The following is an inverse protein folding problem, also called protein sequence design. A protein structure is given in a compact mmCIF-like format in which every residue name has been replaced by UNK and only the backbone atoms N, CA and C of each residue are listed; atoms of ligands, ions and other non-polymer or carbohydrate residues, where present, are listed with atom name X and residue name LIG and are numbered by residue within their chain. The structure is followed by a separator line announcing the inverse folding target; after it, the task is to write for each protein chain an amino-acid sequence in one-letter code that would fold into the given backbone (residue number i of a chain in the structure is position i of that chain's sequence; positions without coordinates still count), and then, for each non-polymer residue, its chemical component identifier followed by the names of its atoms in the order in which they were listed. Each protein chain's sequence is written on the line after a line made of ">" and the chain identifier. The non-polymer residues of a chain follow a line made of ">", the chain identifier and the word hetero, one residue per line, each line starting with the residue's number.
data_IF_969313231902
#
_entry.id   IF_969313231902
#
_cell.length_a   1.000
_cell.length_b   1.000
_cell.length_c   1.000
_cell.angle_alpha   90.00
_cell.angle_beta   90.00
_cell.angle_gamma   90.00
#
_symmetry.space_group_name_H-M   'P 1'
#
loop_
_entity.id
_entity.type
_entity.pdbx_description
1 polymer ?
#
# COMPACT_ATOMS: atom_id res chain seq x y z
N UNK A 1 -23.69 3.54 -23.97
CA UNK A 1 -22.02 2.62 -23.52
C UNK A 1 -21.96 2.97 -22.30
N UNK A 2 -22.54 2.14 -20.84
CA UNK A 2 -23.04 2.44 -19.72
C UNK A 2 -21.71 3.22 -19.03
N UNK A 3 -20.06 2.99 -19.33
CA UNK A 3 -18.92 3.02 -18.80
C UNK A 3 -17.78 3.34 -19.99
N UNK A 4 -17.84 4.51 -20.14
CA UNK A 4 -16.92 5.72 -20.90
C UNK A 4 -15.64 5.24 -20.73
N UNK A 5 -14.81 4.38 -21.49
CA UNK A 5 -13.20 5.11 -21.39
C UNK A 5 -12.54 3.54 -20.53
N UNK A 6 -11.53 3.25 -21.21
CA UNK A 6 -10.52 2.47 -20.56
C UNK A 6 -9.09 3.09 -19.75
N UNK A 7 -9.93 4.00 -19.03
CA UNK A 7 -8.74 5.21 -18.27
C UNK A 7 -8.89 3.92 -16.82
N UNK A 8 -7.78 4.33 -16.22
CA UNK A 8 -7.14 4.05 -14.83
C UNK A 8 -7.96 5.24 -13.90
N UNK A 9 -9.11 4.28 -12.95
CA UNK A 9 -10.28 5.14 -12.11
C UNK A 9 -9.51 5.91 -11.37
N UNK A 10 -9.61 6.98 -11.29
CA UNK A 10 -9.19 7.89 -9.83
C UNK A 10 -10.29 7.92 -8.75
N UNK A 11 -9.64 7.41 -7.86
CA UNK A 11 -10.46 7.55 -6.31
C UNK A 11 -10.59 8.89 -5.47
N UNK A 12 -10.86 9.60 -5.22
CA UNK A 12 -10.96 10.48 -4.37
C UNK A 12 -10.16 9.88 -2.75
N UNK A 13 -10.27 9.28 -2.62
CA UNK A 13 -9.65 8.70 -1.38
C UNK A 13 -9.76 6.74 -1.48
N UNK A 14 -8.35 6.65 -0.76
CA UNK A 14 -8.21 4.68 -0.40
C UNK A 14 -7.76 5.15 0.58
N UNK A 15 -8.47 4.08 1.49
CA UNK A 15 -7.97 3.74 2.94
C UNK A 15 -7.07 2.42 2.74
N UNK A 16 -6.26 2.48 2.99
CA UNK A 16 -5.03 1.49 3.10
C UNK A 16 -4.66 0.65 4.13
N UNK A 17 -4.91 -0.79 4.66
CA UNK A 17 -3.66 -1.40 5.62
C UNK A 17 -2.35 -2.08 5.88
N UNK A 18 -1.13 -2.27 6.22
CA UNK A 18 0.12 -2.35 6.08
C UNK A 18 -0.23 -3.74 6.75
N UNK A 19 0.97 -4.74 5.99
CA UNK A 19 1.19 -6.32 7.02
C UNK A 19 2.18 -5.99 7.38
N UNK A 20 2.53 -6.51 8.35
CA UNK A 20 4.17 -7.05 9.42
C UNK A 20 5.07 -7.46 8.02
N UNK A 21 4.80 -7.88 6.61
CA UNK A 21 6.25 -8.06 5.62
C UNK A 21 5.62 -6.97 4.59
N UNK A 22 5.07 -5.80 4.78
CA UNK A 22 4.94 -4.73 4.38
C UNK A 22 4.35 -4.60 2.85
N UNK A 23 3.66 -5.52 2.91
CA UNK A 23 2.40 -5.95 1.87
C UNK A 23 0.98 -4.45 2.51
N UNK A 24 0.24 -4.28 0.96
CA UNK A 24 -0.95 -3.42 1.35
C UNK A 24 -2.21 -4.42 0.11
N UNK A 25 -2.88 -4.39 0.19
CA UNK A 25 -4.39 -5.13 -0.71
C UNK A 25 -3.88 -6.31 -0.76
N UNK A 26 -4.04 -6.82 -1.66
CA UNK A 26 -3.42 -8.19 -1.77
C UNK A 26 -1.95 -8.37 -2.70
N UNK A 27 -1.00 -7.17 -2.95
CA UNK A 27 -0.04 -6.78 -3.29
C UNK A 27 1.45 -7.60 -2.14
N UNK A 28 2.05 -8.52 -2.53
CA UNK A 28 3.00 -9.34 -1.54
C UNK A 28 4.30 -9.03 -2.29
N UNK A 29 5.15 -8.60 -1.51
CA UNK A 29 6.61 -8.54 -1.43
C UNK A 29 7.06 -9.85 -2.66
N UNK A 30 8.21 -9.19 -3.68
CA UNK A 30 8.70 -10.33 -4.67
C UNK A 30 7.19 -10.85 -5.62
N UNK A 31 6.09 -10.47 -5.56
CA UNK A 31 4.96 -11.55 -6.45
C UNK A 31 4.93 -10.48 -7.61
N UNK A 32 4.42 -11.37 -8.77
CA UNK A 32 4.72 -10.70 -10.20
C UNK A 32 3.80 -9.86 -10.22
N UNK A 33 2.76 -9.44 -9.44
CA UNK A 33 1.34 -8.48 -9.25
C UNK A 33 2.07 -7.34 -9.24
N UNK A 34 3.33 -6.98 -8.59
CA UNK A 34 4.03 -5.46 -8.57
C UNK A 34 4.53 -5.32 -9.89
N UNK A 35 4.52 -5.94 -10.56
CA UNK A 35 5.12 -4.97 -12.01
C UNK A 35 3.93 -5.08 -13.14
N UNK A 36 2.66 -5.45 -12.19
CA UNK A 36 1.37 -5.46 -13.60
C UNK A 36 1.01 -3.43 -13.65
N UNK A 37 1.07 -3.06 -15.00
CA UNK A 37 1.04 -1.52 -15.42
C UNK A 37 -0.33 -1.49 -16.13
N UNK A 38 -1.29 -1.73 -16.55
CA UNK A 38 -1.86 -2.06 -17.43
C UNK A 38 -3.41 -2.37 -16.43
N UNK A 39 -3.41 -3.59 -15.36
CA UNK A 39 -5.25 -3.81 -15.22
C UNK A 39 -5.35 -2.98 -14.15
N UNK A 40 -6.47 -2.69 -13.67
CA UNK A 40 -6.75 -1.77 -12.97
C UNK A 40 -7.43 -2.96 -11.58
N UNK A 41 -7.65 -4.18 -11.88
CA UNK A 41 -7.72 -5.04 -10.71
C UNK A 41 -7.17 -6.81 -11.35
N UNK A 42 -6.87 -7.28 -10.34
CA UNK A 42 -5.96 -8.32 -10.61
C UNK A 42 -6.44 -9.49 -9.60
N UNK A 43 -6.40 -10.73 -9.95
CA UNK A 43 -6.72 -11.66 -9.12
C UNK A 43 -5.12 -12.61 -8.89
N UNK A 44 -4.85 -13.49 -7.56
CA UNK A 44 -4.01 -14.43 -7.36
C UNK A 44 -4.35 -15.62 -6.63
N UNK A 45 -3.94 -16.85 -6.79
CA UNK A 45 -4.32 -18.32 -6.00
C UNK A 45 -3.62 -18.41 -5.21
N UNK A 46 -2.24 -17.83 -5.37
CA UNK A 46 -1.11 -18.24 -4.49
C UNK A 46 -0.40 -17.04 -3.28
N UNK A 47 -1.43 -16.78 -2.46
CA UNK A 47 -1.19 -15.26 -1.26
C UNK A 47 -0.40 -16.18 -0.13
N UNK A 48 0.93 -16.26 -0.23
CA UNK A 48 1.56 -16.25 1.23
C UNK A 48 1.14 -16.33 2.55
N UNK A 49 -0.35 -15.71 2.41
CA UNK A 49 -1.19 -15.64 3.77
C UNK A 49 -2.20 -15.82 3.37
N UNK A 50 -3.03 -17.10 4.03
CA UNK A 50 -4.55 -17.66 3.78
C UNK A 50 -5.53 -15.95 4.17
N UNK A 51 -6.75 -16.48 2.95
CA UNK A 51 -7.05 -17.53 1.99
C UNK A 51 -6.14 -17.07 1.09
N UNK A 52 -5.31 -18.32 0.12
CA UNK A 52 -4.28 -17.84 -0.89
C UNK A 52 -5.02 -17.14 -2.17
N UNK A 53 -6.45 -17.96 -2.82
CA UNK A 53 -6.95 -16.82 -3.41
C UNK A 53 -8.06 -15.68 -3.15
N UNK A 54 -7.25 -14.38 -4.06
CA UNK A 54 -7.79 -13.11 -3.91
C UNK A 54 -8.14 -12.01 -4.95
N UNK A 55 -8.26 -11.35 -5.12
CA UNK A 55 -9.11 -10.13 -6.19
C UNK A 55 -8.84 -8.74 -5.24
N UNK A 56 -7.51 -7.94 -6.03
CA UNK A 56 -6.41 -7.03 -5.52
C UNK A 56 -6.94 -5.70 -6.88
N UNK A 57 -6.68 -4.58 -6.07
CA UNK A 57 -6.39 -3.69 -6.49
C UNK A 57 -4.96 -3.57 -7.03
N UNK A 58 -4.24 -2.86 -8.51
CA UNK A 58 -3.03 -2.86 -8.42
C UNK A 58 -2.64 -1.71 -8.28
N UNK A 59 -1.05 -1.31 -8.36
CA UNK A 59 -0.25 -0.24 -7.99
C UNK A 59 -0.69 0.84 -8.95
N UNK A 60 -0.87 0.67 -10.54
CA UNK A 60 -1.63 1.64 -11.26
C UNK A 60 -2.68 2.18 -10.89
N UNK A 61 -3.93 1.89 -10.04
CA UNK A 61 -4.54 2.55 -9.39
C UNK A 61 -4.83 3.35 -8.30
N UNK A 62 -4.16 2.35 -7.10
CA UNK A 62 -3.62 3.29 -6.33
C UNK A 62 -2.73 4.26 -6.34
N UNK A 63 -1.92 4.29 -7.00
CA UNK A 63 -1.02 5.52 -7.53
C UNK A 63 -1.36 6.94 -8.35
N UNK A 64 -3.15 6.10 -8.71
CA UNK A 64 -4.28 7.32 -9.40
C UNK A 64 -5.16 8.22 -8.79
N UNK A 65 -5.11 7.92 -7.24
CA UNK A 65 -5.96 8.05 -6.62
C UNK A 65 -5.28 9.85 -5.76
N UNK A 66 -6.50 10.52 -5.46
CA UNK A 66 -6.09 11.60 -5.48
C UNK A 66 -5.94 11.71 -3.84
N UNK A 67 -6.28 10.91 -2.53
CA UNK A 67 -5.30 10.83 -1.67
C UNK A 67 -5.58 9.26 -1.14
N UNK A 68 -4.72 9.21 -0.72
CA UNK A 68 -4.19 7.55 0.22
C UNK A 68 -3.93 7.79 1.28
N UNK A 69 -4.57 7.44 2.54
CA UNK A 69 -4.94 7.16 4.22
C UNK A 69 -4.06 5.71 4.47
N UNK A 70 -2.96 5.29 4.61
CA UNK A 70 -2.53 4.39 5.00
C UNK A 70 -2.25 3.83 6.57
N UNK A 71 -3.11 3.09 6.98
CA UNK A 71 -3.13 2.94 8.63
C UNK A 71 -2.53 1.67 8.83
N UNK A 72 -1.86 1.75 9.82
CA UNK A 72 -1.26 0.78 10.82
C UNK A 72 -1.31 0.76 12.27
N UNK A 73 -1.61 0.00 12.82
CA UNK A 73 -1.76 -0.25 14.33
C UNK A 73 -0.79 -1.60 14.81
N UNK A 74 -0.12 -1.14 16.33
CA UNK A 74 0.19 -2.53 17.04
C UNK A 74 1.63 -2.61 16.39
N UNK A 75 2.55 -3.30 17.26
CA UNK A 75 3.99 -3.10 17.69
C UNK A 75 4.64 -3.85 16.19
N UNK A 76 4.09 -5.10 16.01
CA UNK A 76 4.16 -6.17 15.09
C UNK A 76 4.15 -5.15 13.49
N UNK A 77 4.29 -4.04 13.58
CA UNK A 77 4.39 -3.52 12.32
C UNK A 77 5.31 -2.44 11.87
N UNK A 78 5.85 -2.15 13.23
CA UNK A 78 7.30 -1.16 13.31
C UNK A 78 8.20 -1.88 12.48
N UNK A 79 8.90 -2.22 12.84
CA UNK A 79 10.44 -2.78 11.57
C UNK A 79 9.15 -2.71 9.99
N UNK A 80 8.29 -3.07 9.58
CA UNK A 80 7.53 -2.88 8.24
C UNK A 80 7.89 -1.08 8.00
N UNK A 81 7.02 -0.52 8.88
CA UNK A 81 6.62 0.79 9.03
C UNK A 81 7.93 1.53 8.38
N UNK A 82 9.10 1.25 9.57
CA UNK A 82 10.55 1.84 9.42
C UNK A 82 10.67 1.99 7.76
N UNK A 83 11.05 0.37 7.71
CA UNK A 83 11.36 -0.17 6.30
C UNK A 83 10.99 0.90 4.62
N UNK A 84 9.45 1.21 5.09
CA UNK A 84 8.77 1.27 3.97
C UNK A 84 8.80 2.99 4.47
N UNK A 85 9.32 3.38 5.39
CA UNK A 85 9.51 4.88 5.34
C UNK A 85 10.49 5.63 5.32
N UNK A 86 11.40 5.16 5.91
CA UNK A 86 12.99 5.55 6.33
C UNK A 86 14.11 4.38 4.83
N UNK A 87 13.50 3.09 5.08
CA UNK A 87 14.41 2.39 4.06
C UNK A 87 14.70 2.88 2.61
N UNK A 88 15.84 2.43 2.13
CA UNK A 88 16.72 2.43 0.59
C UNK A 88 16.53 0.94 -0.21
N UNK A 89 15.65 0.21 0.34
CA UNK A 89 15.80 -1.27 -0.15
C UNK A 89 15.05 -1.59 -1.80
N UNK A 90 16.03 -2.48 -2.19
CA UNK A 90 15.87 -2.66 -3.71
C UNK A 90 15.53 -4.21 -3.98
N UNK A 91 14.53 -4.62 -4.31
CA UNK A 91 13.13 -4.06 -4.63
C UNK A 91 12.31 -3.63 -2.84
N UNK A 92 11.90 -1.95 -3.04
CA UNK A 92 11.14 -1.70 -2.53
C UNK A 92 9.58 -2.45 -1.89
N UNK A 93 9.02 -2.49 -0.64
CA UNK A 93 8.32 -3.02 -0.27
C UNK A 93 6.58 -2.29 -0.74
N UNK A 94 5.81 -3.48 -0.79
CA UNK A 94 4.78 -3.16 -1.66
C UNK A 94 3.99 -1.84 -0.73
N UNK A 95 3.94 -1.12 0.05
CA UNK A 95 3.31 -0.26 0.48
C UNK A 95 4.36 0.80 -0.10
N UNK A 96 5.49 0.75 0.12
CA UNK A 96 6.13 1.50 -0.30
C UNK A 96 6.59 2.04 -1.63
N UNK A 97 5.42 1.66 -2.51
CA UNK A 97 4.91 1.36 -3.92
C UNK A 97 4.32 2.48 -4.01
N UNK A 98 3.49 2.86 -2.91
CA UNK A 98 2.27 3.30 -3.08
C UNK A 98 2.47 4.76 -2.98
N UNK A 99 2.82 5.39 -4.20
CA UNK A 99 2.89 6.93 -4.88
C UNK A 99 2.09 7.30 -5.14
N UNK A 100 1.37 8.00 -4.73
CA UNK A 100 -0.16 8.71 -5.47
C UNK A 100 0.33 9.94 -6.58
N UNK A 101 0.38 9.57 -8.03
CA UNK A 101 1.25 10.69 -8.62
C UNK A 101 1.11 12.10 -8.52
N UNK A 102 -0.18 12.44 -8.26
CA UNK A 102 -0.88 13.98 -8.09
C UNK A 102 -1.54 14.18 -6.87
N UNK A 103 -1.51 13.19 -6.29
CA UNK A 103 -2.21 13.01 -4.77
C UNK A 103 -1.25 13.15 -3.68
N UNK A 104 -2.61 12.81 -2.54
CA UNK A 104 -1.81 12.85 -1.09
C UNK A 104 -1.29 11.84 -0.53
N UNK A 105 -0.50 11.04 -0.08
CA UNK A 105 -0.09 10.31 0.67
C UNK A 105 0.28 10.44 2.14
N UNK A 106 -0.91 9.85 3.51
CA UNK A 106 -0.55 10.31 4.66
C UNK A 106 -1.23 8.93 5.71
N UNK A 107 0.08 8.86 6.47
CA UNK A 107 0.17 7.57 7.83
C UNK A 107 -0.83 7.92 8.81
N UNK A 108 -1.29 6.99 9.56
CA UNK A 108 -2.09 6.93 10.49
C UNK A 108 -1.37 6.32 11.03
N UNK A 109 -0.43 6.20 12.29
CA UNK A 109 -0.20 4.85 13.28
C UNK A 109 -0.48 5.48 14.37
N UNK A 110 -0.55 4.31 15.10
CA UNK A 110 -0.20 4.13 16.72
C UNK A 110 0.92 4.36 17.13
N UNK A 111 0.93 4.46 18.52
CA UNK A 111 2.64 4.72 19.00
C UNK A 111 3.37 3.66 18.86
N UNK A 112 3.01 2.42 18.63
CA UNK A 112 3.61 0.82 18.34
C UNK A 112 4.04 0.60 17.70
N UNK A 113 3.17 1.09 16.37
CA UNK A 113 3.24 1.32 14.64
C UNK A 113 4.45 2.24 14.47
N UNK A 114 4.52 3.08 15.06
CA UNK A 114 5.66 4.00 15.10
C UNK A 114 6.89 3.95 15.88
N UNK A 115 6.97 3.05 16.65
CA UNK A 115 7.89 2.84 17.68
C UNK A 115 9.64 2.67 17.29
N UNK A 116 9.61 2.49 16.04
CA UNK A 116 10.83 2.25 15.04
C UNK A 116 11.16 3.52 13.97
N UNK A 117 10.42 4.53 13.94
CA UNK A 117 10.47 5.45 13.64
C UNK A 117 11.98 6.38 14.17
N UNK A 118 12.71 6.63 12.93
CA UNK A 118 13.94 8.26 13.51
C UNK A 118 13.77 9.37 12.89
N UNK A 119 12.80 9.19 11.86
CA UNK A 119 12.03 10.40 11.09
C UNK A 119 11.03 11.24 12.18
N UNK A 120 11.24 12.19 12.41
CA UNK A 120 10.01 12.99 13.00
C UNK A 120 8.12 13.01 12.47
N UNK A 121 7.74 13.06 13.74
CA UNK A 121 6.37 12.64 13.14
C UNK A 121 5.39 13.15 14.67
N UNK A 122 4.40 14.05 13.41
CA UNK A 122 3.13 14.65 14.36
C UNK A 122 2.43 14.00 15.14
N UNK A 123 2.57 14.07 16.60
CA UNK A 123 1.63 13.05 18.03
C UNK A 123 0.62 14.46 17.79
N UNK A 124 -0.44 13.64 18.01
CA UNK A 124 -1.81 14.42 18.11
C UNK A 124 -2.62 13.41 19.47
N UNK A 125 -2.44 13.89 20.35
CA UNK A 125 -3.27 13.57 21.59
C UNK A 125 -4.79 13.96 21.82
#
# INVERSE_FOLDING_TARGET
>A
QAFPGQEIPQFDLLVLGVGPDGHTCSLFPGHPLLQEREQVVASLVDSPKPPPERVTLTLPVLNAARAVLAVATGASKAGAIRRILEGQEEPPLPAAMVRPRSGRLRWLLDEAAAAELRIPVEKHS
#
